data_IF_569161299341
#
_entry.id   IF_569161299341
#
_cell.length_a   1.000
_cell.length_b   1.000
_cell.length_c   1.000
_cell.angle_alpha   90.00
_cell.angle_beta   90.00
_cell.angle_gamma   90.00
#
_symmetry.space_group_name_H-M   'P 1'
#
loop_
_entity.id
_entity.type
_entity.pdbx_description
1 polymer ?
#
# COMPACT_ATOMS: atom_id res chain seq x y z
N UNK A 1 36.55 33.62 -4.72
CA UNK A 1 36.26 32.14 -4.21
C UNK A 1 34.94 31.91 -5.29
N UNK A 2 35.52 30.91 -6.06
CA UNK A 2 34.22 30.43 -6.94
C UNK A 2 33.69 29.10 -6.10
N UNK A 3 32.07 29.99 -6.13
CA UNK A 3 31.74 28.55 -5.30
C UNK A 3 31.30 27.40 -6.61
N UNK A 4 31.69 26.24 -6.44
CA UNK A 4 31.66 25.27 -7.17
C UNK A 4 30.21 24.52 -6.57
N UNK A 5 29.39 25.14 -7.35
CA UNK A 5 28.09 23.98 -7.09
C UNK A 5 27.80 22.60 -8.02
N UNK A 6 28.01 21.51 -6.96
CA UNK A 6 27.68 20.48 -7.59
C UNK A 6 26.45 20.11 -8.42
N UNK A 7 26.92 19.15 -9.85
CA UNK A 7 25.56 19.20 -10.56
C UNK A 7 24.98 17.71 -9.43
N UNK A 8 23.56 18.50 -9.96
CA UNK A 8 22.19 17.70 -8.93
C UNK A 8 21.33 17.59 -9.58
N UNK A 9 20.59 16.76 -10.18
CA UNK A 9 19.39 16.22 -10.67
C UNK A 9 19.74 15.43 -12.33
N UNK A 10 21.08 14.81 -12.05
CA UNK A 10 20.67 13.52 -13.08
C UNK A 10 20.42 12.46 -12.52
N UNK A 11 19.89 11.71 -13.64
CA UNK A 11 19.02 10.18 -13.23
C UNK A 11 19.81 9.09 -13.94
N UNK A 12 19.63 7.90 -13.94
CA UNK A 12 20.06 6.79 -14.57
C UNK A 12 19.60 6.91 -15.91
N UNK A 13 20.18 6.31 -16.95
CA UNK A 13 19.92 6.18 -18.72
C UNK A 13 18.30 5.47 -18.49
N UNK A 14 17.69 6.59 -19.67
CA UNK A 14 16.48 5.66 -19.65
C UNK A 14 16.36 4.63 -20.31
N UNK A 15 15.67 3.32 -19.94
CA UNK A 15 15.35 1.96 -20.88
C UNK A 15 14.80 2.13 -22.35
N UNK A 16 15.12 1.30 -23.24
CA UNK A 16 14.18 1.67 -24.59
C UNK A 16 12.92 1.47 -24.20
N UNK A 17 12.54 0.92 -23.57
CA UNK A 17 10.78 0.77 -23.06
C UNK A 17 10.25 1.98 -22.53
N UNK A 18 10.76 2.53 -21.47
CA UNK A 18 10.48 3.89 -21.25
C UNK A 18 10.64 5.28 -22.30
N UNK A 19 11.44 5.14 -22.55
CA UNK A 19 11.71 5.91 -24.18
C UNK A 19 10.44 6.02 -24.96
N UNK A 20 10.03 4.76 -25.32
CA UNK A 20 9.20 4.24 -26.41
C UNK A 20 7.50 4.86 -25.53
N UNK A 21 7.74 4.82 -24.47
CA UNK A 21 6.20 4.93 -23.46
C UNK A 21 6.22 6.76 -23.46
N UNK A 22 7.49 7.23 -23.37
CA UNK A 22 7.34 8.79 -22.70
C UNK A 22 7.71 9.56 -23.40
N UNK A 23 8.35 9.31 -24.67
CA UNK A 23 8.57 10.15 -25.85
C UNK A 23 7.42 10.41 -27.19
N UNK A 24 6.14 10.11 -27.38
CA UNK A 24 5.28 10.21 -27.85
C UNK A 24 4.28 11.24 -26.94
N UNK A 25 4.02 10.87 -25.51
CA UNK A 25 3.68 11.80 -24.57
C UNK A 25 3.94 12.81 -24.42
N UNK A 26 5.67 13.28 -24.33
CA UNK A 26 6.19 14.46 -24.01
C UNK A 26 5.79 15.35 -25.50
N UNK A 27 6.18 14.60 -26.45
CA UNK A 27 5.83 15.26 -28.05
C UNK A 27 4.83 16.04 -28.29
N UNK A 28 3.61 14.66 -27.84
CA UNK A 28 1.88 15.58 -27.28
C UNK A 28 1.79 16.73 -26.07
N UNK A 29 2.29 16.92 -25.78
CA UNK A 29 2.38 17.76 -24.54
C UNK A 29 3.22 19.07 -25.22
N UNK A 30 3.87 19.30 -25.92
CA UNK A 30 4.50 20.22 -26.45
C UNK A 30 5.14 21.56 -25.57
N UNK A 31 5.71 20.55 -24.37
CA UNK A 31 6.04 21.77 -23.12
C UNK A 31 4.82 22.12 -22.12
N UNK A 32 4.09 22.09 -22.39
CA UNK A 32 2.45 22.10 -21.24
C UNK A 32 1.58 21.25 -21.15
N UNK A 33 1.65 21.57 -19.21
CA UNK A 33 0.66 20.77 -18.97
C UNK A 33 -0.48 20.76 -18.82
N UNK A 34 -1.38 19.87 -19.50
CA UNK A 34 -3.29 20.39 -19.55
C UNK A 34 -3.93 18.89 -19.29
N UNK A 35 -3.37 17.95 -19.70
CA UNK A 35 -4.30 16.41 -19.54
C UNK A 35 -3.10 15.75 -17.96
N UNK A 36 -4.02 14.82 -18.04
CA UNK A 36 -2.99 14.12 -17.27
C UNK A 36 -1.91 13.46 -18.06
N UNK A 37 -1.84 13.06 -19.03
CA UNK A 37 -0.80 12.13 -19.59
C UNK A 37 0.06 13.30 -19.69
N UNK A 38 -0.10 14.71 -19.55
CA UNK A 38 1.22 15.53 -20.12
C UNK A 38 1.88 15.65 -18.48
N UNK A 39 0.75 15.60 -17.20
CA UNK A 39 1.57 16.33 -16.43
C UNK A 39 2.41 14.52 -16.20
N UNK A 40 2.21 13.44 -16.54
CA UNK A 40 2.67 12.10 -16.08
C UNK A 40 4.19 12.24 -17.23
N UNK A 41 4.19 12.79 -18.19
CA UNK A 41 5.67 12.97 -18.81
C UNK A 41 6.61 13.95 -18.32
N UNK A 42 5.75 14.86 -17.84
CA UNK A 42 6.72 16.44 -17.46
C UNK A 42 7.24 16.15 -15.93
N UNK A 43 6.39 15.54 -15.13
CA UNK A 43 6.72 15.51 -13.57
C UNK A 43 7.80 14.68 -13.43
N UNK A 44 8.30 13.69 -14.40
CA UNK A 44 9.82 12.64 -14.32
C UNK A 44 11.04 13.78 -14.77
N UNK A 45 10.58 14.93 -15.45
CA UNK A 45 11.58 15.64 -15.49
C UNK A 45 11.79 17.29 -14.44
N UNK A 46 10.69 17.16 -14.02
CA UNK A 46 10.54 18.54 -12.91
C UNK A 46 11.73 17.57 -11.70
N UNK A 47 11.22 16.27 -11.24
CA UNK A 47 11.15 15.51 -10.26
C UNK A 47 12.12 14.10 -10.63
N UNK A 48 13.32 14.23 -10.53
CA UNK A 48 14.16 12.91 -11.28
C UNK A 48 13.95 11.75 -10.54
N UNK A 49 13.86 11.80 -9.19
CA UNK A 49 14.01 10.54 -8.60
C UNK A 49 12.47 9.51 -8.17
N UNK A 50 11.21 10.33 -9.70
CA UNK A 50 10.30 9.87 -9.38
C UNK A 50 10.76 8.51 -10.32
N UNK A 51 9.67 7.36 -9.57
CA UNK A 51 10.28 5.80 -9.97
C UNK A 51 8.44 5.70 -10.92
N UNK A 52 7.66 6.25 -10.25
CA UNK A 52 6.05 6.20 -10.90
C UNK A 52 5.39 6.92 -10.14
N UNK A 53 4.53 7.61 -11.38
CA UNK A 53 3.72 8.91 -10.97
C UNK A 53 2.17 8.28 -11.53
N UNK A 54 1.42 8.72 -10.85
CA UNK A 54 0.05 8.75 -11.01
C UNK A 54 -0.48 10.02 -11.02
N UNK A 55 -1.67 10.64 -11.86
CA UNK A 55 -2.19 11.80 -12.17
C UNK A 55 -3.49 11.55 -12.37
N UNK A 56 -4.22 12.46 -11.63
CA UNK A 56 -5.79 12.58 -11.68
C UNK A 56 -6.47 13.59 -11.52
N UNK A 57 -7.73 14.09 -12.11
CA UNK A 57 -8.31 15.43 -11.68
C UNK A 57 -8.74 15.42 -10.54
N UNK A 58 -9.08 16.57 -10.19
CA UNK A 58 -10.05 16.47 -8.71
C UNK A 58 -11.18 16.45 -9.13
N UNK A 59 -11.92 16.13 -9.88
CA UNK A 59 -13.22 16.03 -10.28
C UNK A 59 -13.30 13.99 -9.74
N UNK A 60 -12.33 13.85 -9.62
CA UNK A 60 -12.40 12.14 -9.63
C UNK A 60 -12.28 11.78 -8.14
N UNK A 61 -12.10 13.02 -6.67
CA UNK A 61 -12.05 12.83 -5.81
C UNK A 61 -13.56 12.43 -5.14
N UNK A 62 -13.39 11.96 -3.85
CA UNK A 62 -14.87 11.58 -2.99
C UNK A 62 -15.88 13.09 -2.74
N UNK A 63 -15.14 14.04 -2.92
CA UNK A 63 -15.48 15.42 -2.82
C UNK A 63 -15.31 16.06 -4.06
N UNK A 64 -15.70 16.08 -5.49
CA UNK A 64 -14.99 16.63 -6.58
C UNK A 64 -14.75 18.00 -6.07
N UNK A 65 -13.09 18.72 -6.84
CA UNK A 65 -12.30 19.74 -6.24
C UNK A 65 -12.08 20.60 -7.85
N UNK A 66 -13.18 20.79 -8.25
CA UNK A 66 -12.35 21.33 -9.74
C UNK A 66 -11.63 22.26 -10.02
N UNK A 67 -11.19 22.22 -11.30
CA UNK A 67 -9.45 23.07 -11.36
C UNK A 67 -8.39 22.79 -10.75
N UNK A 68 -8.56 21.72 -10.07
CA UNK A 68 -7.03 20.93 -9.35
C UNK A 68 -6.54 19.34 -10.34
N UNK A 69 -5.38 19.35 -10.78
CA UNK A 69 -4.71 18.02 -10.70
C UNK A 69 -3.87 17.75 -9.57
N UNK A 70 -4.17 16.38 -9.23
CA UNK A 70 -3.47 15.43 -8.15
C UNK A 70 -2.69 14.71 -8.70
N UNK A 71 -1.51 14.77 -8.11
CA UNK A 71 -0.25 14.01 -8.75
C UNK A 71 0.48 13.15 -7.34
N UNK A 72 0.21 12.13 -7.55
CA UNK A 72 0.99 11.30 -6.74
C UNK A 72 2.47 10.96 -6.86
N UNK A 73 3.67 10.51 -6.23
CA UNK A 73 4.80 10.17 -6.65
C UNK A 73 5.01 8.90 -5.90
N UNK A 74 5.60 7.85 -6.59
CA UNK A 74 6.71 7.04 -5.79
C UNK A 74 8.14 7.22 -6.30
N UNK A 75 8.78 7.15 -5.20
CA UNK A 75 10.01 7.99 -5.51
C UNK A 75 11.22 6.29 -5.53
N UNK A 76 12.06 6.76 -6.31
CA UNK A 76 13.11 5.41 -6.39
C UNK A 76 13.46 5.19 -5.05
N UNK A 77 13.79 6.50 -4.40
CA UNK A 77 14.79 6.24 -2.67
C UNK A 77 14.04 7.43 -2.04
N UNK A 78 14.00 6.61 -0.51
CA UNK A 78 13.34 7.44 0.05
C UNK A 78 11.76 8.06 -0.32
N UNK A 79 11.69 9.31 0.66
CA UNK A 79 9.91 9.96 0.12
C UNK A 79 10.03 11.30 -0.34
N UNK A 80 8.85 11.50 -0.36
CA UNK A 80 9.10 12.89 -1.08
C UNK A 80 8.80 13.96 -0.01
N UNK A 81 9.66 14.92 0.45
CA UNK A 81 9.41 15.59 1.54
C UNK A 81 8.29 16.56 1.19
N UNK A 82 7.91 17.29 2.16
CA UNK A 82 7.16 18.66 2.21
C UNK A 82 7.76 19.55 1.42
N UNK A 83 8.93 19.87 1.55
CA UNK A 83 9.90 20.94 0.80
C UNK A 83 9.82 20.92 -1.12
N UNK A 84 10.09 19.04 -1.08
CA UNK A 84 10.32 18.62 -2.44
C UNK A 84 8.88 18.60 -3.09
N UNK A 85 7.68 18.17 -2.35
CA UNK A 85 6.26 18.53 -3.16
C UNK A 85 5.69 20.26 -3.09
N UNK A 86 6.39 21.36 -2.78
CA UNK A 86 6.19 22.21 -2.27
C UNK A 86 7.15 22.99 -4.14
N UNK A 87 8.29 22.46 -4.08
CA UNK A 87 9.36 22.77 -5.43
C UNK A 87 8.50 22.32 -6.51
N UNK A 88 8.53 20.74 -6.51
CA UNK A 88 7.45 20.61 -7.73
C UNK A 88 6.38 21.03 -8.31
N UNK A 89 5.44 21.59 -7.25
CA UNK A 89 4.45 22.31 -7.79
C UNK A 89 4.64 23.94 -8.15
N UNK A 90 5.78 24.01 -7.08
CA UNK A 90 6.23 25.98 -7.85
C UNK A 90 6.67 25.84 -9.46
N UNK A 91 7.94 24.59 -9.63
CA UNK A 91 8.18 24.55 -10.87
C UNK A 91 7.18 23.89 -12.16
N UNK A 92 6.57 23.20 -11.85
CA UNK A 92 5.08 23.12 -12.62
C UNK A 92 4.07 24.28 -12.56
N UNK A 93 3.88 24.93 -11.87
CA UNK A 93 3.21 26.08 -12.18
C UNK A 93 4.27 27.32 -12.71
N UNK A 94 5.06 27.56 -13.14
CA UNK A 94 6.15 28.67 -13.52
C UNK A 94 6.02 28.14 -14.91
N UNK A 95 6.27 26.94 -15.04
CA UNK A 95 6.92 26.67 -16.35
C UNK A 95 6.07 25.71 -17.48
N UNK A 96 4.72 25.05 -16.83
CA UNK A 96 4.19 23.95 -17.69
C UNK A 96 2.86 23.96 -17.36
N UNK A 97 2.18 24.81 -16.26
CA UNK A 97 0.71 24.47 -16.09
C UNK A 97 0.13 26.11 -16.89
N UNK A 98 -1.02 26.01 -17.62
CA UNK A 98 -1.59 27.22 -17.60
C UNK A 98 -2.37 27.40 -16.62
N UNK A 99 -2.75 28.79 -16.60
CA UNK A 99 -3.40 29.33 -15.27
C UNK A 99 -4.38 28.93 -14.67
N UNK A 100 -5.31 28.19 -15.61
CA UNK A 100 -6.82 27.81 -14.79
C UNK A 100 -6.64 26.38 -13.80
N UNK A 101 -5.39 25.47 -14.12
CA UNK A 101 -4.53 24.62 -13.17
C UNK A 101 -4.29 24.44 -12.09
N UNK A 102 -4.21 23.60 -11.26
CA UNK A 102 -3.71 24.12 -9.83
C UNK A 102 -3.28 22.52 -9.44
N UNK A 103 -2.08 22.50 -9.83
CA UNK A 103 -1.54 21.13 -9.47
C UNK A 103 -1.16 20.90 -7.81
N UNK A 104 -1.55 19.79 -7.22
CA UNK A 104 -1.35 19.62 -6.05
C UNK A 104 -0.58 17.96 -5.78
N UNK A 105 0.89 17.64 -5.03
CA UNK A 105 1.52 16.67 -4.97
C UNK A 105 0.49 16.01 -3.59
N UNK A 106 0.11 14.64 -3.76
CA UNK A 106 0.13 14.11 -2.27
C UNK A 106 0.50 12.34 -2.32
N UNK A 107 0.75 12.20 -1.14
CA UNK A 107 1.57 10.85 -1.25
C UNK A 107 0.91 9.70 -1.53
N UNK A 108 1.14 8.79 -2.15
CA UNK A 108 0.77 7.69 -2.63
C UNK A 108 0.04 6.66 -1.19
N UNK A 109 -0.72 6.06 -1.56
CA UNK A 109 -1.47 5.28 -0.49
C UNK A 109 -0.76 3.35 -0.51
N UNK A 110 -0.16 3.27 0.51
CA UNK A 110 0.51 1.86 0.70
C UNK A 110 -0.35 1.13 1.05
N UNK A 111 -0.56 -0.23 0.38
CA UNK A 111 -1.54 -1.15 0.95
C UNK A 111 -0.29 -2.53 1.10
N UNK A 112 0.13 -2.86 2.12
CA UNK A 112 1.31 -4.30 2.07
C UNK A 112 0.42 -6.10 1.70
N UNK A 113 0.47 -5.98 0.93
CA UNK A 113 0.88 -8.25 0.94
C UNK A 113 1.91 -8.84 1.98
N UNK A 114 0.82 -9.22 2.91
CA UNK A 114 1.30 -9.88 3.76
C UNK A 114 1.32 -11.43 3.09
N UNK A 115 2.25 -12.21 2.82
CA UNK A 115 2.25 -13.48 1.95
C UNK A 115 2.78 -14.53 3.48
N UNK A 116 2.30 -15.76 2.98
CA UNK A 116 2.65 -16.88 3.74
C UNK A 116 2.72 -18.11 2.87
N UNK A 117 4.37 -17.84 2.16
CA UNK A 117 5.11 -19.19 1.67
C UNK A 117 5.41 -20.39 2.25
N UNK A 118 4.67 -21.88 1.88
CA UNK A 118 5.08 -22.52 2.23
C UNK A 118 5.54 -23.52 1.01
N UNK A 119 7.18 -24.01 0.95
CA UNK A 119 7.00 -24.94 -0.08
C UNK A 119 8.06 -25.97 0.23
N UNK A 120 7.62 -27.00 -0.61
CA UNK A 120 8.35 -29.09 -0.23
C UNK A 120 9.37 -28.49 -1.23
N UNK A 121 10.33 -29.21 -0.86
CA UNK A 121 11.46 -29.45 -1.56
C UNK A 121 11.84 -31.25 -1.45
N UNK A 122 12.91 -31.47 -3.05
CA UNK A 122 12.90 -32.56 -2.78
C UNK A 122 14.96 -32.62 -2.41
N UNK A 123 15.32 -33.35 -1.63
CA UNK A 123 16.64 -33.07 -1.06
C UNK A 123 17.40 -34.15 -1.80
N UNK A 124 16.82 -34.85 -2.60
CA UNK A 124 17.69 -35.99 -3.53
C UNK A 124 18.34 -34.94 -4.92
N UNK A 125 17.66 -34.19 -5.04
CA UNK A 125 17.64 -33.17 -6.55
C UNK A 125 18.55 -31.80 -5.65
N UNK A 126 18.85 -31.61 -4.96
CA UNK A 126 20.03 -30.40 -4.63
C UNK A 126 21.03 -30.43 -3.60
N UNK A 127 22.11 -30.28 -3.13
CA UNK A 127 23.19 -30.42 -2.38
C UNK A 127 22.88 -29.12 -1.43
N UNK A 128 22.05 -27.76 -1.87
CA UNK A 128 21.94 -27.20 -1.28
C UNK A 128 21.20 -27.60 0.14
N UNK A 129 21.63 -26.15 1.14
CA UNK A 129 20.97 -26.54 2.87
C UNK A 129 19.68 -26.18 2.62
N UNK A 130 18.81 -26.23 3.54
CA UNK A 130 17.34 -25.61 3.32
C UNK A 130 17.24 -24.11 3.99
N UNK A 131 18.38 -23.47 4.55
CA UNK A 131 18.50 -21.89 4.49
C UNK A 131 19.03 -21.77 3.04
N UNK A 132 19.62 -22.00 2.46
CA UNK A 132 19.80 -21.80 1.27
C UNK A 132 18.75 -21.64 0.43
N UNK A 133 18.29 -21.99 0.58
CA UNK A 133 16.49 -22.38 -0.83
C UNK A 133 15.79 -21.12 -0.14
N UNK A 134 15.19 -21.16 1.36
CA UNK A 134 14.89 -20.40 2.15
C UNK A 134 15.16 -18.62 1.67
N UNK A 135 17.03 -18.62 1.57
CA UNK A 135 17.23 -16.90 1.31
C UNK A 135 17.31 -16.76 -0.47
N UNK A 136 17.00 -18.28 -1.02
CA UNK A 136 16.91 -17.80 -2.35
C UNK A 136 15.23 -17.60 -3.03
N UNK A 137 14.34 -18.21 -2.44
CA UNK A 137 13.03 -17.83 -2.24
C UNK A 137 12.56 -16.36 -1.67
N UNK A 138 13.46 -15.81 -0.90
CA UNK A 138 13.16 -14.78 0.17
C UNK A 138 13.82 -13.75 -1.23
N UNK A 139 14.80 -13.85 -1.80
CA UNK A 139 15.42 -12.99 -3.15
C UNK A 139 14.90 -13.07 -3.79
N UNK A 140 13.80 -13.89 -4.22
CA UNK A 140 12.74 -13.65 -5.66
C UNK A 140 11.98 -13.24 -5.51
N UNK A 141 11.08 -13.32 -3.81
CA UNK A 141 10.25 -12.36 -3.27
C UNK A 141 10.29 -10.86 -3.59
N UNK A 142 11.68 -10.38 -3.00
CA UNK A 142 12.19 -9.08 -2.80
C UNK A 142 12.02 -8.62 -3.97
N UNK A 143 13.09 -9.61 -5.50
CA UNK A 143 13.12 -9.05 -6.82
C UNK A 143 11.53 -9.06 -7.57
N UNK A 144 10.43 -9.55 -7.11
CA UNK A 144 9.06 -9.58 -7.54
C UNK A 144 8.52 -8.02 -6.71
N UNK A 145 9.01 -8.18 -5.53
CA UNK A 145 8.25 -6.34 -4.99
C UNK A 145 8.55 -5.87 -5.48
N UNK A 146 9.87 -5.43 -5.78
CA UNK A 146 10.43 -4.24 -6.89
C UNK A 146 10.52 -3.82 -8.34
N UNK A 147 10.32 -5.12 -9.04
CA UNK A 147 10.23 -5.27 -10.10
C UNK A 147 8.32 -4.85 -10.77
N UNK A 148 7.30 -5.64 -9.94
CA UNK A 148 5.98 -5.61 -10.36
C UNK A 148 5.14 -4.68 -9.63
N UNK A 149 5.74 -4.65 -7.86
CA UNK A 149 4.51 -3.90 -7.16
C UNK A 149 4.78 -2.86 -7.12
N UNK A 150 5.81 -2.30 -6.50
CA UNK A 150 6.35 -0.89 -5.77
C UNK A 150 6.25 -0.20 -6.80
N UNK A 151 5.28 0.39 -7.26
CA UNK A 151 4.44 1.29 -8.19
C UNK A 151 2.95 1.37 -8.57
N UNK A 152 2.33 2.72 -9.37
CA UNK A 152 0.72 2.56 -9.50
C UNK A 152 1.11 1.68 -10.73
N UNK A 153 -0.17 1.30 -11.00
CA UNK A 153 -0.87 0.09 -11.59
C UNK A 153 -0.44 -1.24 -11.48
N UNK A 154 0.32 -1.38 -10.18
CA UNK A 154 1.03 -2.46 -9.97
C UNK A 154 -0.44 -3.36 -9.47
N UNK A 155 0.22 -4.40 -10.07
CA UNK A 155 -0.90 -5.94 -10.05
C UNK A 155 -0.31 -7.52 -9.21
N UNK A 156 -0.93 -7.84 -8.39
CA UNK A 156 -0.19 -9.34 -7.58
C UNK A 156 -1.41 -10.11 -8.64
N UNK A 157 -0.27 -10.97 -9.20
CA UNK A 157 -0.82 -12.11 -9.80
C UNK A 157 -0.58 -13.37 -8.89
N UNK A 158 -1.30 -14.08 -8.41
CA UNK A 158 -1.06 -15.31 -7.62
C UNK A 158 -0.51 -16.25 -8.31
N UNK A 159 -0.92 -16.52 -9.45
CA UNK A 159 -0.38 -17.53 -10.20
C UNK A 159 1.16 -17.51 -11.13
N UNK A 160 1.10 -16.27 -11.29
CA UNK A 160 2.64 -16.07 -11.72
C UNK A 160 4.00 -15.68 -10.52
N UNK A 161 3.12 -15.45 -9.36
CA UNK A 161 3.91 -15.09 -8.06
C UNK A 161 4.23 -16.77 -7.82
N UNK A 162 3.42 -17.58 -7.62
CA UNK A 162 3.45 -19.01 -6.92
C UNK A 162 4.29 -20.05 -8.01
N UNK A 163 4.25 -19.30 -9.92
CA UNK A 163 4.94 -19.80 -10.75
C UNK A 163 6.34 -19.89 -10.51
N UNK A 164 6.87 -18.36 -9.88
CA UNK A 164 7.96 -17.69 -9.80
C UNK A 164 8.79 -18.52 -8.71
N UNK A 165 7.87 -18.43 -7.48
CA UNK A 165 8.43 -19.45 -6.63
C UNK A 165 8.98 -20.94 -6.76
N UNK A 166 7.74 -21.03 -7.71
CA UNK A 166 8.77 -23.28 -7.75
C UNK A 166 9.77 -23.26 -8.80
N UNK A 167 10.01 -22.02 -9.69
CA UNK A 167 11.08 -21.77 -10.60
C UNK A 167 12.51 -21.44 -9.62
N UNK A 168 12.05 -21.06 -9.03
CA UNK A 168 13.85 -20.60 -7.92
C UNK A 168 14.70 -21.99 -7.59
N UNK A 169 14.63 -22.58 -7.65
CA UNK A 169 15.56 -23.77 -7.85
C UNK A 169 14.98 -25.01 -8.43
N UNK A 170 15.12 -26.05 -9.21
CA UNK A 170 14.99 -26.98 -9.11
C UNK A 170 14.33 -28.39 -8.55
N UNK A 171 14.87 -28.07 -7.27
CA UNK A 171 14.57 -28.91 -6.18
C UNK A 171 13.39 -28.91 -5.37
N UNK A 172 12.72 -27.34 -6.20
CA UNK A 172 11.25 -27.01 -5.41
C UNK A 172 10.30 -27.87 -6.07
N UNK A 173 9.04 -28.55 -5.78
CA UNK A 173 8.25 -29.77 -5.57
C UNK A 173 7.07 -29.02 -6.40
N UNK A 174 6.63 -27.79 -4.81
CA UNK A 174 5.45 -27.29 -4.92
C UNK A 174 5.47 -26.30 -4.12
N UNK A 175 4.73 -25.24 -3.80
CA UNK A 175 4.50 -24.30 -2.96
C UNK A 175 2.96 -24.04 -2.48
N UNK A 176 2.77 -23.60 -1.39
CA UNK A 176 1.41 -23.02 -1.15
C UNK A 176 1.24 -21.36 -0.04
N UNK A 177 1.03 -20.68 -1.21
CA UNK A 177 1.25 -18.96 -0.82
C UNK A 177 -0.26 -18.74 -0.16
N UNK A 178 -0.62 -17.91 0.82
CA UNK A 178 -1.63 -17.65 1.12
C UNK A 178 -1.48 -15.92 1.02
N UNK A 179 -2.56 -15.09 0.83
CA UNK A 179 -2.45 -13.74 0.68
C UNK A 179 -3.31 -13.06 2.08
N UNK A 180 -2.63 -12.06 2.70
CA UNK A 180 -3.48 -10.91 3.48
C UNK A 180 -3.12 -9.51 3.02
N UNK A 181 -3.72 -8.49 3.15
CA UNK A 181 -3.71 -7.45 2.52
C UNK A 181 -3.12 -6.83 3.84
N UNK A 182 -2.56 -5.84 4.29
CA UNK A 182 -2.60 -4.95 5.51
C UNK A 182 -2.27 -3.16 5.30
N UNK A 183 -2.76 -2.43 6.15
CA UNK A 183 -2.83 -1.24 5.71
C UNK A 183 -2.67 -0.33 6.99
N UNK A 184 -1.65 0.80 7.50
CA UNK A 184 -0.96 1.27 8.64
C UNK A 184 -1.66 2.48 8.74
N UNK A 185 -2.82 2.84 9.76
CA UNK A 185 -2.99 4.31 9.65
C UNK A 185 -2.66 4.92 10.75
N UNK A 186 -2.61 6.27 11.12
CA UNK A 186 -2.43 7.21 12.47
C UNK A 186 -3.32 7.42 12.49
N UNK A 187 -3.56 7.27 14.39
CA UNK A 187 -4.68 7.36 14.82
C UNK A 187 -4.44 9.11 15.23
N UNK A 188 -5.51 9.99 15.41
CA UNK A 188 -5.73 11.41 16.51
C UNK A 188 -6.18 11.10 17.82
N UNK A 189 -4.46 10.89 18.43
CA UNK A 189 -4.90 10.68 20.11
C UNK A 189 -5.67 11.71 20.45
N UNK A 190 -6.45 10.85 21.61
CA UNK A 190 -7.58 11.66 22.56
C UNK A 190 -8.81 12.49 22.45
N UNK A 191 -8.57 11.91 20.83
CA UNK A 191 -9.92 12.98 20.31
C UNK A 191 -10.98 12.05 19.73
N UNK A 192 -11.93 12.02 19.60
CA UNK A 192 -12.99 11.26 19.08
C UNK A 192 -12.99 11.25 17.36
N UNK A 193 -12.28 10.48 16.55
CA UNK A 193 -12.31 10.48 15.33
C UNK A 193 -12.78 9.78 14.63
N UNK A 194 -13.10 9.88 13.27
CA UNK A 194 -14.07 8.79 12.54
C UNK A 194 -13.09 8.14 11.00
N UNK A 195 -12.31 7.28 10.75
CA UNK A 195 -11.10 6.41 10.06
C UNK A 195 -12.15 5.79 9.06
N UNK A 196 -11.32 6.30 7.54
CA UNK A 196 -11.71 5.29 6.77
C UNK A 196 -10.65 4.59 6.03
N UNK A 197 -10.74 3.32 5.85
CA UNK A 197 -9.38 2.80 5.21
C UNK A 197 -10.32 1.88 4.42
N UNK A 198 -9.49 2.48 2.43
CA UNK A 198 -9.81 1.58 2.06
C UNK A 198 -8.82 0.59 1.65
N UNK A 199 -9.10 -0.31 1.07
CA UNK A 199 -8.41 -1.43 1.10
C UNK A 199 -8.60 -1.43 -0.68
N UNK A 200 -10.05 -1.06 -1.10
CA UNK A 200 -10.00 -1.29 -2.80
C UNK A 200 -10.23 -2.38 -3.63
N UNK A 201 -10.30 -3.62 -2.70
CA UNK A 201 -10.21 -4.90 -3.03
C UNK A 201 -11.33 -5.58 -2.28
N UNK A 202 -12.02 -6.20 -3.27
CA UNK A 202 -13.20 -7.15 -2.33
C UNK A 202 -12.54 -8.30 -0.98
N UNK A 203 -13.27 -8.26 -0.21
CA UNK A 203 -12.77 -8.88 1.04
C UNK A 203 -13.53 -10.37 1.00
N UNK A 204 -13.35 -11.31 1.71
CA UNK A 204 -13.59 -12.50 1.79
C UNK A 204 -14.61 -12.68 2.44
N UNK A 205 -15.58 -12.69 2.05
CA UNK A 205 -17.15 -13.25 3.15
C UNK A 205 -18.46 -14.00 2.10
N UNK A 206 -18.34 -15.35 2.02
CA UNK A 206 -18.91 -16.39 1.06
C UNK A 206 -19.79 -16.09 2.07
N UNK A 207 -20.85 -16.07 2.79
CA UNK A 207 -22.20 -15.45 3.18
C UNK A 207 -22.36 -14.72 4.58
N UNK A 208 -23.38 -14.24 4.37
CA UNK A 208 -23.43 -13.29 5.75
C UNK A 208 -23.23 -13.95 7.38
N UNK A 209 -22.86 -13.19 8.22
CA UNK A 209 -22.66 -13.86 9.63
C UNK A 209 -21.50 -14.94 9.81
N UNK A 210 -20.65 -15.04 8.11
CA UNK A 210 -19.99 -16.18 8.22
C UNK A 210 -18.45 -16.17 9.06
N UNK A 211 -17.83 -15.01 9.69
CA UNK A 211 -17.09 -14.87 10.79
C UNK A 211 -17.61 -14.03 12.44
N UNK A 212 -18.94 -14.68 12.36
CA UNK A 212 -19.46 -14.20 13.36
C UNK A 212 -19.08 -14.77 14.95
N UNK A 213 -18.52 -15.75 15.05
CA UNK A 213 -18.61 -16.19 16.43
C UNK A 213 -16.15 -16.10 16.46
N UNK A 214 -15.91 -15.90 15.45
CA UNK A 214 -14.40 -16.44 15.47
C UNK A 214 -13.82 -14.98 15.13
N UNK A 215 -14.42 -13.91 14.30
CA UNK A 215 -13.83 -13.40 13.39
C UNK A 215 -13.29 -14.00 12.60
N UNK A 216 -12.49 -12.96 11.69
CA UNK A 216 -11.36 -13.84 10.90
C UNK A 216 -11.34 -13.32 9.04
N UNK A 217 -11.60 -12.50 8.81
CA UNK A 217 -11.60 -11.23 8.17
C UNK A 217 -10.65 -10.20 8.33
N UNK A 218 -11.31 -9.47 9.43
CA UNK A 218 -10.46 -7.94 9.86
C UNK A 218 -10.01 -8.49 10.94
N UNK A 219 -9.07 -7.96 10.85
CA UNK A 219 -8.01 -8.35 12.25
C UNK A 219 -7.35 -6.72 12.59
N UNK A 220 -6.94 -6.23 14.00
CA UNK A 220 -6.01 -5.07 14.42
C UNK A 220 -4.74 -5.51 14.75
N UNK A 221 -4.05 -4.18 15.16
CA UNK A 221 -2.88 -4.50 15.80
C UNK A 221 -3.81 -3.99 17.21
N UNK A 222 -3.17 -4.10 18.54
CA UNK A 222 -3.77 -3.77 19.67
C UNK A 222 -3.45 -1.99 19.49
N UNK A 223 -4.46 -1.00 20.26
CA UNK A 223 -4.73 0.41 20.90
C UNK A 223 -4.96 -0.05 22.13
N UNK A 224 -5.13 1.39 22.72
CA UNK A 224 -5.78 1.89 23.91
C UNK A 224 -6.81 2.53 23.74
N UNK A 225 -7.96 2.83 24.52
CA UNK A 225 -9.57 3.70 24.19
C UNK A 225 -9.40 4.97 25.97
N UNK A 226 -9.60 6.15 25.58
CA UNK A 226 -10.20 6.78 26.91
C UNK A 226 -10.55 5.84 27.30
N UNK A 227 -10.38 6.01 28.98
CA UNK A 227 -11.38 5.47 30.06
C UNK A 227 -11.14 4.24 30.10
N UNK A 228 -10.58 3.24 28.87
CA UNK A 228 -10.14 1.84 29.32
C UNK A 228 -9.02 1.64 29.43
N UNK A 229 -8.50 0.32 30.77
CA UNK A 229 -7.15 0.14 30.57
C UNK A 229 -6.88 -1.25 29.94
N UNK A 230 -7.66 -2.08 29.38
CA UNK A 230 -7.47 -3.03 28.40
C UNK A 230 -6.95 -2.40 27.34
N UNK A 231 -6.07 -3.68 26.70
CA UNK A 231 -6.10 -3.64 25.28
C UNK A 231 -6.52 -3.39 24.40
N UNK A 232 -7.58 -3.10 23.28
CA UNK A 232 -8.20 -3.11 22.35
C UNK A 232 -7.90 -3.75 21.11
N UNK A 233 -8.56 -4.91 20.80
CA UNK A 233 -8.41 -5.45 19.26
C UNK A 233 -9.68 -5.03 18.32
N UNK A 234 -9.82 -4.95 17.19
CA UNK A 234 -11.06 -4.89 16.22
C UNK A 234 -11.00 -6.12 15.31
N UNK A 235 -11.91 -6.83 15.10
CA UNK A 235 -12.36 -7.84 13.97
C UNK A 235 -14.25 -7.61 13.68
N UNK A 236 -14.21 -8.28 12.90
CA UNK A 236 -15.48 -8.80 12.05
C UNK A 236 -16.84 -9.46 12.56
N UNK A 237 -17.72 -9.36 11.91
CA UNK A 237 -19.27 -10.22 12.57
C UNK A 237 -19.45 -11.09 11.36
N UNK A 238 -18.65 -10.46 9.79
CA UNK A 238 -19.44 -10.83 8.87
C UNK A 238 -20.69 -10.32 8.35
N UNK A 239 -21.07 -9.80 9.18
CA UNK A 239 -22.65 -8.96 8.93
C UNK A 239 -22.44 -7.84 8.20
N UNK A 240 -20.80 -7.10 8.29
CA UNK A 240 -20.93 -5.67 7.71
C UNK A 240 -20.67 -4.89 8.99
N UNK A 241 -20.29 -5.36 9.97
CA UNK A 241 -19.75 -4.63 11.42
C UNK A 241 -18.41 -5.09 11.89
N UNK A 242 -17.98 -4.09 12.06
CA UNK A 242 -16.57 -3.78 12.78
C UNK A 242 -16.33 -3.70 14.35
N UNK A 243 -16.31 -5.07 15.01
CA UNK A 243 -16.42 -5.33 16.38
C UNK A 243 -15.23 -4.66 17.27
N UNK A 244 -15.54 -4.40 18.54
CA UNK A 244 -13.90 -3.80 19.37
C UNK A 244 -14.24 -4.55 20.51
N UNK A 245 -12.69 -5.53 20.78
CA UNK A 245 -12.77 -6.18 22.17
C UNK A 245 -11.50 -6.11 22.17
N UNK A 246 -11.50 -6.89 24.00
CA UNK A 246 -10.08 -6.93 24.10
C UNK A 246 -10.37 -8.59 25.01
N UNK A 247 -8.90 -9.31 25.07
CA UNK A 247 -8.90 -10.52 25.60
C UNK A 247 -8.11 -10.68 27.03
N UNK A 248 -9.06 -11.42 27.36
CA UNK A 248 -8.85 -12.16 28.93
C UNK A 248 -8.33 -13.27 28.38
N UNK A 249 -7.39 -14.00 29.90
CA UNK A 249 -6.50 -15.14 29.84
C UNK A 249 -5.85 -15.76 28.61
N UNK A 250 -5.78 -15.05 27.90
CA UNK A 250 -4.61 -14.95 26.39
C UNK A 250 -5.61 -15.55 25.14
N UNK A 251 -6.81 -15.83 25.52
CA UNK A 251 -7.89 -16.44 24.50
C UNK A 251 -9.24 -16.33 24.46
N UNK A 252 -9.97 -15.48 25.55
CA UNK A 252 -11.26 -15.35 25.55
C UNK A 252 -11.35 -13.84 25.03
N UNK A 253 -12.52 -13.94 23.73
CA UNK A 253 -12.76 -12.62 22.94
C UNK A 253 -14.16 -11.64 24.33
N UNK A 254 -13.94 -10.66 24.51
CA UNK A 254 -14.45 -9.76 25.71
C UNK A 254 -14.98 -8.15 24.92
N UNK A 255 -16.23 -8.45 23.72
CA UNK A 255 -16.50 -7.25 23.26
C UNK A 255 -16.84 -6.74 23.87
N UNK A 256 -16.50 -5.29 23.80
CA UNK A 256 -16.86 -3.50 24.36
C UNK A 256 -17.96 -3.05 23.80
N UNK A 257 -17.68 -3.27 22.26
CA UNK A 257 -18.49 -2.64 21.14
C UNK A 257 -18.72 -3.43 19.86
N UNK A 258 -19.58 -4.06 19.28
CA UNK A 258 -20.43 -4.61 18.21
C UNK A 258 -20.30 -3.85 16.90
N UNK A 259 -20.80 -2.45 17.22
CA UNK A 259 -20.29 -1.69 15.80
C UNK A 259 -19.57 -0.49 15.77
N UNK A 260 -18.13 -0.59 16.46
CA UNK A 260 -17.71 0.22 16.31
C UNK A 260 -17.23 0.39 15.04
N UNK A 261 -17.46 0.51 13.80
CA UNK A 261 -17.48 0.69 12.58
C UNK A 261 -18.45 -0.16 11.39
N UNK A 262 -17.71 -0.16 10.25
CA UNK A 262 -18.81 -1.02 9.51
C UNK A 262 -17.58 -1.17 8.11
N UNK A 263 -18.05 -2.64 7.61
CA UNK A 263 -17.15 -3.21 6.16
C UNK A 263 -18.09 -3.10 5.23
N UNK A 264 -17.79 -2.75 4.41
CA UNK A 264 -17.99 -3.18 3.19
C UNK A 264 -17.10 -4.32 2.30
N UNK A 265 -17.29 -5.18 2.11
CA UNK A 265 -16.66 -6.91 1.90
C UNK A 265 -16.85 -6.18 0.26
N UNK A 266 -17.67 -5.79 -0.31
CA UNK A 266 -17.75 -5.72 -2.00
C UNK A 266 -16.37 -5.00 -2.30
N UNK A 267 -16.40 -3.64 -1.74
CA UNK A 267 -15.69 -2.97 -1.97
C UNK A 267 -14.58 -2.82 -1.49
N UNK A 268 -14.13 -3.34 -0.19
CA UNK A 268 -13.10 -3.52 0.64
C UNK A 268 -12.65 -2.18 1.77
N UNK A 269 -13.82 -1.52 1.91
CA UNK A 269 -13.69 -0.40 2.25
C UNK A 269 -14.30 -0.23 4.19
N UNK A 270 -13.49 0.08 4.75
CA UNK A 270 -13.72 -0.30 6.54
C UNK A 270 -14.17 1.52 6.94
N UNK A 271 -14.85 1.44 7.75
CA UNK A 271 -15.21 2.92 8.48
C UNK A 271 -15.52 2.84 10.03
N UNK A 272 -14.59 3.22 10.63
CA UNK A 272 -14.09 3.35 11.95
C UNK A 272 -15.00 4.30 12.91
N UNK A 273 -16.22 4.69 13.33
CA UNK A 273 -16.85 5.24 13.92
C UNK A 273 -16.47 5.81 15.38
N UNK A 274 -15.98 7.39 15.27
CA UNK A 274 -15.56 8.17 16.68
C UNK A 274 -15.00 7.19 17.85
N UNK A 275 -13.46 7.11 16.84
CA UNK A 275 -13.01 6.15 18.31
C UNK A 275 -12.04 7.45 18.94
N UNK A 276 -12.40 7.25 19.98
CA UNK A 276 -10.97 8.09 21.25
C UNK A 276 -10.17 7.04 21.54
N UNK A 277 -9.13 7.23 20.23
CA UNK A 277 -7.63 6.53 21.09
C UNK A 277 -6.64 7.41 21.99
N UNK A 278 -6.34 6.58 22.68
CA UNK A 278 -5.95 7.19 23.79
C UNK A 278 -4.01 6.96 23.34
N UNK A 279 -3.81 5.96 23.30
CA UNK A 279 -2.57 5.52 22.58
C UNK A 279 -2.68 3.75 21.91
N UNK A 280 -1.23 3.94 21.37
CA UNK A 280 -1.03 2.42 20.37
C UNK A 280 -0.44 1.90 20.57
N UNK A 281 -0.44 0.30 20.73
CA UNK A 281 0.41 -0.61 21.27
C UNK A 281 1.56 -0.78 20.03
N UNK A 282 2.56 -1.82 20.66
CA UNK A 282 3.87 -1.94 19.66
C UNK A 282 3.13 -3.20 18.79
N UNK A 283 3.98 -2.93 17.77
CA UNK A 283 3.74 -3.58 16.25
C UNK A 283 4.92 -4.53 16.07
N UNK A 284 4.80 -5.61 15.58
CA UNK A 284 5.91 -6.30 15.38
C UNK A 284 7.18 -6.07 16.30
N UNK A 285 6.61 -5.60 17.77
CA UNK A 285 7.91 -5.94 18.74
C UNK A 285 8.27 -4.46 18.67
N UNK A 286 8.24 -3.37 18.19
CA UNK A 286 8.64 -2.36 18.30
C UNK A 286 7.66 -1.18 18.20
N UNK A 287 7.81 -0.24 19.04
CA UNK A 287 7.11 0.79 18.89
C UNK A 287 6.43 1.55 18.22
N UNK A 288 5.20 1.74 17.90
CA UNK A 288 4.61 2.70 16.74
C UNK A 288 3.90 3.22 17.27
N UNK A 289 3.24 4.32 16.27
CA UNK A 289 2.69 5.48 16.56
C UNK A 289 1.08 4.90 15.27
N UNK A 290 1.49 4.27 14.63
CA UNK A 290 0.30 3.45 13.60
C UNK A 290 -0.43 2.38 14.38
N UNK A 291 -1.55 2.27 13.95
CA UNK A 291 -2.36 0.86 14.02
C UNK A 291 -2.54 -0.12 12.42
N UNK A 292 -2.21 -1.14 12.44
CA UNK A 292 -2.16 -2.09 11.68
C UNK A 292 -3.70 -2.86 11.51
N UNK A 293 -4.32 -2.55 10.67
CA UNK A 293 -5.27 -3.35 9.95
C UNK A 293 -5.01 -4.52 8.73
N UNK A 294 -5.71 -5.69 8.89
CA UNK A 294 -4.85 -6.50 8.07
C UNK A 294 -6.22 -7.36 7.95
N UNK A 295 -6.52 -7.62 6.32
CA UNK A 295 -7.95 -8.23 6.06
C UNK A 295 -7.02 -9.44 4.83
N UNK A 296 -8.42 -9.87 5.03
CA UNK A 296 -8.30 -10.92 4.20
C UNK A 296 -9.24 -11.20 2.62
N UNK A 297 -8.19 -10.93 1.56
CA UNK A 297 -9.11 -10.59 -0.17
C UNK A 297 -9.85 -11.31 -0.52
N UNK A 298 -11.22 -11.29 -1.21
CA UNK A 298 -11.76 -12.35 -1.76
C UNK A 298 -10.76 -13.11 -2.75
N UNK A 299 -9.94 -12.54 -3.55
CA UNK A 299 -9.34 -13.27 -4.17
C UNK A 299 -7.54 -13.16 -4.05
N UNK A 300 -6.83 -13.87 -4.41
CA UNK A 300 -5.67 -13.94 -4.09
C UNK A 300 -4.95 -13.24 -5.18
N UNK A 301 -5.44 -12.73 -6.46
CA UNK A 301 -4.95 -11.81 -7.34
C UNK A 301 -5.43 -9.87 -6.50
N UNK A 302 -4.54 -9.29 -6.27
CA UNK A 302 -4.82 -8.18 -5.76
C UNK A 302 -4.30 -6.98 -7.14
N UNK A 303 -5.06 -5.75 -7.21
CA UNK A 303 -5.15 -5.05 -8.21
C UNK A 303 -4.47 -3.28 -7.65
N UNK A 304 -3.84 -2.74 -7.75
CA UNK A 304 -3.73 -1.41 -7.21
C UNK A 304 -4.60 -0.36 -7.93
N UNK A 305 -5.49 0.51 -7.74
CA UNK A 305 -6.72 1.27 -7.86
C UNK A 305 -6.38 2.98 -7.59
N UNK A 306 -6.28 3.35 -8.42
CA UNK A 306 -5.81 4.92 -8.36
C UNK A 306 -4.41 5.47 -7.48
N UNK A 307 -4.17 6.29 -7.12
CA UNK A 307 -3.15 6.49 -6.36
C UNK A 307 -2.17 5.47 -5.35
N UNK A 308 -2.88 3.67 -5.35
CA UNK A 308 -2.19 2.76 -5.07
C UNK A 308 -1.57 1.90 -5.03
N UNK A 309 -0.18 1.79 -3.79
CA UNK A 309 0.71 1.27 -4.35
C UNK A 309 0.68 -0.08 -3.70
N UNK A 310 0.99 -1.27 -4.12
CA UNK A 310 1.06 -2.52 -3.69
C UNK A 310 2.70 -2.82 -3.64
N UNK A 311 2.65 -3.36 -2.03
CA UNK A 311 4.17 -3.77 -1.43
C UNK A 311 4.00 -4.94 -0.50
N UNK A 312 5.48 -5.96 -0.70
CA UNK A 312 4.89 -7.62 0.00
C UNK A 312 6.05 -6.68 1.31
N UNK A 313 5.31 -6.88 2.13
CA UNK A 313 5.91 -6.73 3.78
C UNK A 313 6.88 -8.13 4.02
N UNK A 314 7.67 -7.49 3.74
CA UNK A 314 8.84 -8.32 3.65
C UNK A 314 9.56 -8.81 5.59
N UNK A 315 8.78 -7.99 6.17
CA UNK A 315 9.43 -8.07 7.40
C UNK A 315 8.12 -9.38 7.79
N UNK A 316 7.19 -9.53 7.54
CA UNK A 316 6.07 -10.43 7.84
C UNK A 316 5.31 -11.57 7.08
N UNK A 317 6.58 -11.67 5.81
CA UNK A 317 6.44 -12.75 5.16
C UNK A 317 7.43 -14.15 5.58
N UNK A 318 6.22 -14.80 5.95
CA UNK A 318 6.85 -16.15 6.70
C UNK A 318 6.88 -17.47 5.54
#
# INVERSE_FOLDING_TARGET
TATISNASGGSERDSIQSIKFNAPLDYAAQGRAVTVNDFKAIVPKVYANAKSVQVYGGEDNDVPVFGRVYISIVPTTGSVTQAAKNQIVSDLKNTYTIASVTPVVVDPEYTKLRLGVTFTYNSKNTIKPKETLESNVLTTVTNFNTNNLTKFDGAFRHSAFTRLIDSTDDAITSNITTVELSKDFTPTIGTPTKYTIPFNNALHNPHAGHNKELGGILESTGFFISGNTNEMFLNDDGDGNARMYYVVGGTTKIYVDNTAGTIDYVTGEIVLTSLNISSVSNVDGAASTKIRMIVRPESNDVIAVRNQVLEIDLNNTT
#
